data_IF_282565318174
#
_entry.id   IF_282565318174
#
_cell.length_a   1.000
_cell.length_b   1.000
_cell.length_c   1.000
_cell.angle_alpha   90.00
_cell.angle_beta   90.00
_cell.angle_gamma   90.00
#
_symmetry.space_group_name_H-M   'P 1'
#
loop_
_entity.id
_entity.type
_entity.pdbx_description
1 polymer ?
#
# COMPACT_ATOMS: atom_id res chain seq x y z
N UNK A 1 -28.57 3.50 -10.23
CA UNK A 1 -27.51 4.76 -10.52
C UNK A 1 -26.32 4.48 -9.98
N UNK A 2 -25.45 4.99 -10.87
CA UNK A 2 -24.50 4.45 -10.51
C UNK A 2 -23.57 5.81 -9.50
N UNK A 3 -23.11 4.70 -8.49
CA UNK A 3 -23.04 5.75 -7.25
C UNK A 3 -21.68 6.51 -7.64
N UNK A 4 -20.62 6.57 -7.84
CA UNK A 4 -19.17 7.51 -8.42
C UNK A 4 -19.11 7.32 -9.73
N UNK A 5 -17.98 8.64 -10.00
CA UNK A 5 -17.44 8.72 -11.53
C UNK A 5 -16.25 7.40 -11.46
N UNK A 6 -16.65 6.08 -12.12
CA UNK A 6 -15.87 5.39 -12.09
C UNK A 6 -15.13 5.54 -12.97
N UNK A 7 -14.55 6.77 -13.84
CA UNK A 7 -13.45 6.93 -14.53
C UNK A 7 -12.30 7.64 -13.44
N UNK A 8 -13.01 8.58 -12.94
CA UNK A 8 -11.96 9.53 -12.06
C UNK A 8 -11.68 8.35 -10.71
N UNK A 9 -12.82 7.69 -10.20
CA UNK A 9 -12.38 6.75 -9.22
C UNK A 9 -10.64 5.56 -9.33
N UNK A 10 -11.24 5.19 -10.86
CA UNK A 10 -10.05 4.36 -11.55
C UNK A 10 -8.79 4.80 -11.61
N UNK A 11 -8.60 6.51 -11.94
CA UNK A 11 -7.36 7.23 -12.34
C UNK A 11 -7.22 7.69 -11.00
N UNK A 12 -7.94 7.39 -9.48
CA UNK A 12 -7.17 8.35 -8.43
C UNK A 12 -7.63 10.16 -8.52
N UNK A 13 -8.35 10.19 -9.22
CA UNK A 13 -8.82 11.76 -9.51
C UNK A 13 -9.79 12.14 -8.40
N UNK A 14 -10.56 11.35 -8.32
CA UNK A 14 -11.68 11.68 -7.01
C UNK A 14 -11.81 10.82 -5.35
N UNK A 15 -12.53 11.32 -4.72
CA UNK A 15 -12.09 10.72 -3.20
C UNK A 15 -13.67 10.82 -3.11
N UNK A 16 -14.81 10.61 -3.48
CA UNK A 16 -15.89 10.81 -3.39
C UNK A 16 -16.04 9.17 -2.74
N UNK A 17 -15.52 8.35 -3.14
CA UNK A 17 -15.63 6.53 -2.57
C UNK A 17 -15.47 6.41 -0.96
N UNK A 18 -14.33 6.88 -0.75
CA UNK A 18 -13.54 6.53 0.23
C UNK A 18 -14.51 7.13 1.38
N UNK A 19 -14.03 6.74 2.25
CA UNK A 19 -14.37 6.80 4.39
C UNK A 19 -11.93 7.03 4.68
N UNK A 20 -12.85 7.59 6.01
CA UNK A 20 -11.76 7.74 6.77
C UNK A 20 -11.95 6.04 7.66
N UNK A 21 -10.77 5.38 7.78
CA UNK A 21 -10.48 4.54 8.65
C UNK A 21 -9.71 5.45 9.84
N UNK A 22 -9.46 5.53 11.47
CA UNK A 22 -8.85 5.42 12.17
C UNK A 22 -7.87 4.56 12.51
N UNK A 23 -6.62 4.52 12.08
CA UNK A 23 -5.49 4.22 12.41
C UNK A 23 -4.54 4.01 13.18
N UNK A 24 -4.26 3.42 14.29
CA UNK A 24 -3.22 4.15 15.19
C UNK A 24 -1.95 4.37 14.50
N UNK A 25 -1.31 5.34 14.26
CA UNK A 25 0.05 5.88 13.30
C UNK A 25 1.60 4.96 13.65
N UNK A 26 1.49 4.98 12.32
CA UNK A 26 3.09 3.44 12.68
C UNK A 26 4.44 4.44 12.83
N UNK A 27 4.35 5.02 12.90
CA UNK A 27 5.61 6.16 13.39
C UNK A 27 5.73 6.63 15.16
N UNK A 28 6.10 5.85 15.94
CA UNK A 28 6.67 6.36 17.29
C UNK A 28 5.49 7.12 18.20
N UNK A 29 4.16 7.50 17.94
CA UNK A 29 3.49 7.89 18.80
C UNK A 29 2.17 6.91 18.51
N UNK A 30 2.19 6.19 19.68
CA UNK A 30 0.58 5.46 20.01
C UNK A 30 -0.74 6.16 20.13
N UNK A 31 -0.80 7.17 20.49
CA UNK A 31 -1.57 8.39 20.46
C UNK A 31 -2.34 9.48 19.26
N UNK A 32 -1.13 9.19 18.14
CA UNK A 32 -1.58 9.57 17.06
C UNK A 32 -2.46 8.79 15.70
N UNK A 33 -3.73 9.15 15.74
CA UNK A 33 -4.48 8.48 14.78
C UNK A 33 -4.27 8.71 13.34
N UNK A 34 -4.38 8.20 12.72
CA UNK A 34 -4.07 8.79 11.37
C UNK A 34 -5.16 8.20 10.80
N UNK A 35 -5.53 8.74 10.02
CA UNK A 35 -6.54 8.89 8.90
C UNK A 35 -6.15 8.16 7.69
N UNK A 36 -6.78 6.62 7.59
CA UNK A 36 -6.59 6.05 6.38
C UNK A 36 -7.74 6.17 5.36
N UNK A 37 -7.35 6.31 4.34
CA UNK A 37 -8.70 6.18 3.41
C UNK A 37 -8.74 5.19 2.42
N UNK A 38 -9.58 4.30 2.74
CA UNK A 38 -10.28 3.15 2.34
C UNK A 38 -11.38 3.31 1.75
N UNK A 39 -11.94 2.29 0.61
CA UNK A 39 -13.36 2.28 -0.04
C UNK A 39 -14.08 2.09 0.56
N UNK A 40 -15.76 2.85 0.78
CA UNK A 40 -16.57 2.57 2.08
C UNK A 40 -17.09 1.14 1.57
N UNK A 41 -17.39 0.61 0.81
CA UNK A 41 -17.75 -0.85 0.33
C UNK A 41 -16.84 -1.73 1.04
N UNK A 42 -15.14 -1.38 1.33
CA UNK A 42 -14.79 -2.75 1.94
C UNK A 42 -14.68 -2.64 3.02
N UNK A 43 -14.94 -1.13 4.12
CA UNK A 43 -15.05 -1.13 5.32
C UNK A 43 -15.03 -2.13 6.38
N UNK A 44 -16.50 -2.77 6.22
CA UNK A 44 -16.82 -3.82 6.39
C UNK A 44 -16.45 -5.11 6.61
N UNK A 45 -15.83 -5.58 5.52
CA UNK A 45 -14.82 -6.67 5.37
C UNK A 45 -13.44 -6.52 5.67
N UNK A 46 -12.78 -5.33 5.91
CA UNK A 46 -11.63 -5.60 6.55
C UNK A 46 -12.21 -5.27 7.89
N UNK A 47 -13.28 -4.90 8.79
CA UNK A 47 -13.48 -4.72 10.25
C UNK A 47 -13.27 -6.01 10.80
N UNK A 48 -14.33 -7.24 9.62
CA UNK A 48 -14.55 -8.67 9.98
C UNK A 48 -13.21 -8.97 9.47
N UNK A 49 -12.05 -9.02 8.58
CA UNK A 49 -10.77 -9.34 9.08
C UNK A 49 -9.76 -9.15 10.00
N UNK A 50 -10.23 -7.77 10.36
CA UNK A 50 -9.14 -7.57 11.78
C UNK A 50 -9.73 -8.39 12.97
N UNK A 51 -11.21 -8.60 12.95
CA UNK A 51 -11.55 -9.16 14.01
C UNK A 51 -11.32 -10.51 13.91
N UNK A 52 -11.27 -11.50 12.92
CA UNK A 52 -10.50 -12.65 12.14
C UNK A 52 -9.26 -12.73 12.98
N UNK A 53 -8.01 -11.39 11.95
CA UNK A 53 -7.04 -11.84 12.54
C UNK A 53 -6.58 -11.25 14.15
N UNK A 54 -7.46 -10.78 15.10
CA UNK A 54 -7.55 -10.90 16.58
C UNK A 54 -7.59 -11.86 17.20
N UNK A 55 -8.49 -12.79 16.98
CA UNK A 55 -8.66 -14.47 17.32
C UNK A 55 -7.40 -14.86 17.06
N UNK A 56 -6.38 -15.04 16.26
CA UNK A 56 -5.59 -15.75 15.93
C UNK A 56 -4.11 -15.02 16.54
N UNK A 57 -4.56 -14.04 17.23
CA UNK A 57 -3.24 -12.99 17.91
C UNK A 57 -2.64 -12.35 17.45
N UNK A 58 -2.61 -11.91 16.24
CA UNK A 58 -2.47 -11.04 14.87
C UNK A 58 -2.81 -9.49 15.01
N UNK A 59 -1.96 -8.86 15.33
CA UNK A 59 -2.76 -7.04 15.00
C UNK A 59 -2.63 -6.29 13.99
N UNK A 60 -3.46 -6.76 13.03
CA UNK A 60 -3.64 -6.51 11.69
C UNK A 60 -3.74 -4.74 11.60
N UNK A 61 -2.49 -4.29 10.63
CA UNK A 61 -2.57 -2.67 10.67
C UNK A 61 -2.15 -2.67 9.11
N UNK A 62 -2.87 -1.40 8.52
CA UNK A 62 -2.35 -0.84 7.11
C UNK A 62 -1.56 0.24 7.41
N UNK A 63 -0.41 -0.05 6.30
CA UNK A 63 0.75 0.89 5.76
C UNK A 63 0.07 1.47 4.84
N UNK A 64 -0.29 0.93 3.82
CA UNK A 64 -0.59 1.98 2.74
C UNK A 64 -1.52 1.66 2.16
N UNK A 65 -3.13 2.46 1.89
CA UNK A 65 -4.21 2.14 1.58
C UNK A 65 -4.41 2.68 -0.16
N UNK A 66 -5.61 3.99 0.31
CA UNK A 66 -6.10 4.72 -1.05
C UNK A 66 -4.42 5.55 -1.49
N UNK A 67 -4.38 5.96 -2.90
CA UNK A 67 -3.02 7.03 -3.04
C UNK A 67 -3.95 7.48 -4.18
N UNK A 68 -3.90 8.60 -4.02
CA UNK A 68 -4.31 9.74 -5.44
C UNK A 68 -3.30 9.68 -6.26
N UNK A 69 -3.84 10.32 -7.52
CA UNK A 69 -3.27 10.39 -9.20
C UNK A 69 -1.92 10.84 -8.21
N UNK A 70 -1.87 12.14 -7.68
CA UNK A 70 -0.47 13.60 -8.07
C UNK A 70 0.07 12.44 -6.49
N UNK A 71 -0.22 11.89 -5.99
CA UNK A 71 0.59 10.91 -4.63
C UNK A 71 1.62 9.87 -5.58
N UNK A 72 0.36 9.31 -6.70
CA UNK A 72 1.28 8.17 -7.15
C UNK A 72 2.54 8.70 -8.31
N UNK A 73 2.05 10.11 -9.30
CA UNK A 73 3.06 11.00 -9.67
C UNK A 73 3.94 11.28 -8.98
N UNK A 74 4.00 11.84 -7.99
CA UNK A 74 5.36 12.03 -7.05
C UNK A 74 5.88 10.97 -6.81
N UNK A 75 5.76 10.03 -6.30
CA UNK A 75 6.60 8.61 -6.03
C UNK A 75 7.24 8.38 -7.55
N UNK A 76 6.39 8.11 -8.34
CA UNK A 76 7.50 7.96 -9.54
C UNK A 76 7.65 8.56 -10.37
N UNK A 77 8.00 10.20 -10.29
CA UNK A 77 8.70 11.12 -10.60
C UNK A 77 10.08 11.07 -9.47
N UNK A 78 10.05 10.90 -8.24
CA UNK A 78 10.88 10.81 -7.61
C UNK A 78 12.20 9.49 -7.51
N UNK A 79 11.61 8.33 -8.42
CA UNK A 79 12.06 6.91 -8.54
C UNK A 79 12.94 7.46 -9.88
N UNK A 80 11.96 7.74 -10.79
CA UNK A 80 13.13 8.29 -11.95
C UNK A 80 13.81 9.26 -11.78
N UNK A 81 14.03 10.01 -10.84
CA UNK A 81 14.98 11.02 -11.14
C UNK A 81 16.13 10.37 -9.72
N UNK A 82 15.87 9.21 -9.07
CA UNK A 82 16.72 8.76 -8.47
C UNK A 82 16.97 9.59 -6.82
N UNK A 83 16.04 10.58 -6.38
CA UNK A 83 15.42 11.13 -5.09
C UNK A 83 14.70 10.06 -4.57
N UNK A 84 14.30 8.91 -4.50
CA UNK A 84 13.31 7.37 -3.60
C UNK A 84 14.49 6.48 -4.50
N UNK A 85 14.97 5.41 -3.62
CA UNK A 85 15.49 4.45 -4.10
C UNK A 85 14.01 4.05 -4.90
N UNK A 86 15.17 2.83 -6.01
CA UNK A 86 15.04 2.38 -6.96
C UNK A 86 15.28 0.68 -6.62
N UNK A 87 14.32 -0.32 -6.35
CA UNK A 87 15.59 -1.64 -5.91
C UNK A 87 14.97 -2.63 -6.49
N UNK A 88 16.15 -3.62 -7.14
CA UNK A 88 16.12 -5.30 -7.84
C UNK A 88 15.20 -5.91 -7.13
N UNK A 89 15.74 -7.62 -7.91
CA UNK A 89 14.41 -8.56 -7.32
C UNK A 89 14.77 -8.92 -5.96
N UNK A 90 16.20 -8.49 -5.84
CA UNK A 90 16.45 -8.87 -4.15
C UNK A 90 16.57 -7.73 -3.31
N UNK A 91 15.61 -6.65 -3.75
CA UNK A 91 15.18 -5.57 -2.71
C UNK A 91 17.03 -4.82 -2.65
N UNK A 92 17.87 -4.61 -3.19
CA UNK A 92 18.80 -3.67 -3.11
C UNK A 92 18.69 -2.58 -4.37
N UNK A 93 19.18 -1.77 -3.61
CA UNK A 93 19.15 -0.24 -4.31
C UNK A 93 19.83 -0.21 -5.68
N UNK A 94 19.33 0.07 -6.68
CA UNK A 94 20.00 0.12 -8.40
C UNK A 94 20.48 1.23 -8.20
N UNK A 95 21.54 1.42 -9.26
CA UNK A 95 22.18 2.92 -9.50
C UNK A 95 21.26 3.12 -11.13
N UNK A 96 20.63 4.02 -11.03
CA UNK A 96 19.71 4.30 -11.92
C UNK A 96 20.45 5.72 -12.94
N UNK A 97 21.54 6.14 -12.56
CA UNK A 97 22.06 7.26 -12.75
C UNK A 97 23.06 6.45 -13.73
N UNK A 98 23.54 5.37 -14.22
CA UNK A 98 23.90 4.64 -15.05
C UNK A 98 23.11 4.18 -16.07
N UNK A 99 21.73 3.95 -16.15
CA UNK A 99 20.75 3.67 -17.40
C UNK A 99 20.24 4.76 -17.97
N UNK A 100 20.08 4.39 -19.27
CA UNK A 100 19.40 4.96 -20.15
C UNK A 100 18.34 5.09 -19.64
N UNK A 101 17.32 6.02 -20.13
CA UNK A 101 15.92 6.12 -19.98
C UNK A 101 14.76 4.86 -19.79
N UNK A 102 15.48 4.24 -20.97
CA UNK A 102 13.97 2.80 -21.14
C UNK A 102 14.42 1.91 -19.85
N UNK A 103 15.60 1.94 -19.78
CA UNK A 103 16.01 1.18 -18.26
C UNK A 103 15.35 1.40 -17.10
N UNK A 104 15.16 2.94 -16.82
CA UNK A 104 15.04 3.26 -15.95
C UNK A 104 13.32 3.51 -15.67
N UNK A 105 12.93 3.45 -16.61
CA UNK A 105 11.26 3.22 -16.87
C UNK A 105 11.19 1.85 -16.14
N UNK A 106 11.60 1.01 -16.71
CA UNK A 106 11.64 -0.63 -16.88
C UNK A 106 11.79 -1.04 -15.57
N UNK A 107 12.71 -0.50 -14.67
CA UNK A 107 12.98 -0.76 -13.26
C UNK A 107 12.13 0.28 -12.47
N UNK A 108 11.89 0.90 -12.84
CA UNK A 108 10.62 1.88 -11.84
C UNK A 108 9.88 0.89 -11.59
N UNK A 109 8.66 0.08 -12.83
CA UNK A 109 7.46 -0.57 -13.18
C UNK A 109 7.96 -1.55 -12.74
N UNK A 110 9.06 -2.73 -12.13
CA UNK A 110 8.83 -3.31 -11.45
C UNK A 110 8.38 -3.42 -10.08
N UNK A 111 8.56 -2.65 -9.81
CA UNK A 111 7.70 -1.99 -8.46
C UNK A 111 6.60 -0.38 -7.84
N UNK A 112 6.12 -0.15 -8.88
CA UNK A 112 5.48 1.01 -9.41
C UNK A 112 4.81 1.09 -10.20
N UNK A 113 3.28 0.61 -9.92
CA UNK A 113 2.39 1.53 -11.26
C UNK A 113 3.07 2.57 -11.38
N UNK A 114 2.09 3.29 -12.89
CA UNK A 114 2.19 4.11 -13.45
C UNK A 114 1.39 4.92 -13.17
N UNK A 115 1.33 6.75 -12.42
CA UNK A 115 0.21 7.21 -12.31
C UNK A 115 -1.68 6.82 -13.30
N UNK A 116 -2.21 6.74 -12.32
CA UNK A 116 -3.47 6.12 -13.07
C UNK A 116 -4.07 5.08 -13.40
N UNK A 117 -2.73 3.81 -13.24
CA UNK A 117 -2.86 2.50 -13.20
C UNK A 117 -2.72 1.78 -12.07
N UNK A 118 -2.71 2.51 -10.70
CA UNK A 118 -2.40 1.91 -9.21
C UNK A 118 -3.58 1.00 -8.95
N UNK A 119 -3.75 0.51 -8.36
CA UNK A 119 -5.08 -0.30 -7.71
C UNK A 119 -5.56 0.07 -6.53
N UNK A 120 -4.18 1.34 -6.04
CA UNK A 120 -4.41 2.07 -4.65
C UNK A 120 -5.06 2.99 -5.29
N UNK A 121 -5.44 3.03 -6.35
CA UNK A 121 -6.23 4.68 -6.62
C UNK A 121 -7.69 4.38 -6.59
N UNK A 122 -7.95 2.64 -5.94
CA UNK A 122 -9.37 2.47 -6.09
C UNK A 122 -9.92 2.32 -4.36
N UNK A 123 -9.29 2.21 -3.37
CA UNK A 123 -8.98 2.06 -2.07
C UNK A 123 -9.55 0.75 -1.36
N UNK A 124 -9.31 -0.06 -2.27
CA UNK A 124 -9.56 -1.59 -2.12
C UNK A 124 -8.23 -2.53 -2.31
N UNK A 125 -7.26 -1.67 -2.18
CA UNK A 125 -5.85 -2.49 -2.70
C UNK A 125 -4.87 -2.03 -1.20
N UNK A 126 -4.70 -2.93 -0.02
CA UNK A 126 -3.76 -3.04 0.97
C UNK A 126 -3.05 -3.07 1.29
N UNK A 127 -1.56 -2.52 1.63
CA UNK A 127 -0.80 -3.00 2.59
C UNK A 127 -0.58 -3.53 4.15
N UNK A 128 -0.62 -4.56 4.32
CA UNK A 128 -1.01 -5.42 5.50
C UNK A 128 0.08 -5.77 6.12
N UNK A 129 -0.01 -5.25 7.92
CA UNK A 129 1.45 -6.21 8.56
C UNK A 129 0.13 -6.65 9.83
N UNK A 130 1.24 -7.55 10.18
CA UNK A 130 1.26 -8.11 11.50
C UNK A 130 1.86 -7.55 12.46
N UNK A 131 1.46 -6.10 13.50
CA UNK A 131 1.88 -4.85 14.21
C UNK A 131 2.74 -5.83 15.15
N UNK A 132 2.04 -7.22 15.63
CA UNK A 132 2.71 -8.16 16.99
C UNK A 132 4.04 -9.17 16.69
N UNK A 133 4.19 -8.91 15.54
CA UNK A 133 5.12 -9.91 15.10
C UNK A 133 6.36 -8.93 14.79
N UNK A 134 6.55 -7.53 14.63
CA UNK A 134 7.42 -6.79 14.46
C UNK A 134 7.92 -5.65 15.75
N UNK A 135 9.22 -5.38 16.19
CA UNK A 135 9.89 -4.36 16.77
C UNK A 135 8.96 -3.11 16.60
N UNK A 136 8.63 -2.09 17.78
CA UNK A 136 7.95 -1.27 17.85
C UNK A 136 8.79 -0.01 17.07
N UNK A 137 10.39 -0.19 16.90
CA UNK A 137 11.32 0.72 16.22
C UNK A 137 11.56 -0.19 14.74
N UNK A 138 10.98 -0.79 14.20
CA UNK A 138 11.08 -1.02 13.09
C UNK A 138 10.24 -0.21 12.15
N UNK A 139 10.68 -0.15 11.09
CA UNK A 139 10.09 0.51 9.61
C UNK A 139 10.06 -0.42 8.61
N UNK A 140 8.50 -0.84 8.18
CA UNK A 140 7.94 -2.16 7.58
C UNK A 140 8.81 -0.78 6.02
N UNK A 141 9.46 -1.99 5.46
CA UNK A 141 9.64 -1.52 3.98
C UNK A 141 9.06 -1.69 3.14
N UNK A 142 8.50 -2.96 2.67
CA UNK A 142 7.67 -3.55 1.38
C UNK A 142 8.61 -4.37 0.42
N UNK A 143 9.59 -4.67 1.26
CA UNK A 143 10.22 -6.02 0.33
C UNK A 143 10.16 -7.06 0.60
N UNK A 144 11.01 -8.00 -0.39
CA UNK A 144 10.39 -9.50 -0.53
C UNK A 144 10.79 -10.06 0.53
N UNK A 145 11.63 -9.92 1.49
CA UNK A 145 11.94 -10.32 2.73
C UNK A 145 10.87 -10.10 3.70
N UNK A 146 10.66 -9.45 3.54
CA UNK A 146 9.03 -9.26 4.57
C UNK A 146 8.10 -9.89 4.17
N UNK A 147 7.74 -9.93 3.48
CA UNK A 147 6.81 -10.82 2.68
C UNK A 147 6.95 -11.98 2.87
N UNK A 148 7.58 -12.82 2.94
CA UNK A 148 7.76 -14.24 2.99
C UNK A 148 7.52 -14.50 4.82
N UNK A 149 7.38 -13.69 5.45
CA UNK A 149 7.11 -13.80 6.99
C UNK A 149 5.61 -13.73 7.28
N UNK A 150 4.67 -13.63 6.38
CA UNK A 150 3.73 -13.30 6.17
C UNK A 150 2.23 -13.69 5.44
N UNK A 151 3.19 -14.80 4.41
CA UNK A 151 2.75 -15.50 3.28
C UNK A 151 1.65 -16.75 3.50
N UNK A 152 1.48 -17.29 5.06
CA UNK A 152 0.53 -17.85 5.55
C UNK A 152 -0.67 -17.35 6.26
N UNK A 153 -1.09 -16.25 5.93
CA UNK A 153 -2.13 -15.78 5.97
C UNK A 153 -3.24 -16.46 4.36
N UNK A 154 -3.24 -17.55 4.41
CA UNK A 154 -3.82 -18.47 3.05
C UNK A 154 -5.22 -18.71 3.66
N UNK A 155 -6.39 -17.33 3.08
CA UNK A 155 -7.52 -17.71 3.29
C UNK A 155 -8.17 -19.19 2.94
N UNK A 156 -8.68 -19.86 4.29
CA UNK A 156 -9.29 -21.19 3.41
C UNK A 156 -10.04 -21.12 2.25
N UNK A 157 -9.64 -21.26 0.80
CA UNK A 157 -10.31 -21.41 -0.21
C UNK A 157 -11.69 -22.72 -0.05
N UNK A 158 -12.90 -21.80 0.57
CA UNK A 158 -13.94 -22.99 0.72
C UNK A 158 -14.24 -23.47 -0.50
N UNK A 159 -14.07 -24.85 -0.59
CA UNK A 159 -14.16 -26.06 -2.29
C UNK A 159 -15.66 -26.35 -1.90
#
# INVERSE_FOLDING_TARGET
MQKYNLEKLVLGTSDDHLCCLNENAFKGDLNQKKCVFIHTEVLPMYQKLKLFAKSSDIELRIISAYRSFDQQLKIWNQKLSGSRPVLDDFSRPLDISKMDAWQRVRSVLRWTALPGTSRHHWGTDFDIYDASAIPKSYSVKLISSESVSYTHLTLPTKA
#
